data_IF_311171007537
#
_entry.id   IF_311171007537
#
_cell.length_a   1.000
_cell.length_b   1.000
_cell.length_c   1.000
_cell.angle_alpha   90.00
_cell.angle_beta   90.00
_cell.angle_gamma   90.00
#
_symmetry.space_group_name_H-M   'P 1'
#
loop_
_entity.id
_entity.type
_entity.pdbx_description
1 polymer ?
#
# COMPACT_ATOMS: atom_id res chain seq x y z
N UNK A 1 -6.88 17.90 -9.50
CA UNK A 1 -5.51 18.10 -8.80
C UNK A 1 -4.48 17.57 -9.21
N UNK A 2 -3.31 18.35 -9.86
CA UNK A 2 -2.13 18.33 -10.41
C UNK A 2 -1.10 18.42 -9.67
N UNK A 3 0.31 17.73 -9.63
CA UNK A 3 1.41 18.67 -9.06
C UNK A 3 2.83 18.12 -10.13
N UNK A 4 3.04 18.75 -9.85
CA UNK A 4 4.37 18.83 -11.48
C UNK A 4 5.57 19.46 -10.68
N UNK A 5 6.73 19.18 -11.48
CA UNK A 5 7.96 19.75 -11.20
C UNK A 5 7.86 20.89 -12.50
N UNK A 6 8.19 22.24 -11.83
CA UNK A 6 8.61 23.49 -12.62
C UNK A 6 9.89 23.29 -13.15
N UNK A 7 10.26 22.71 -14.49
CA UNK A 7 11.50 22.18 -15.21
C UNK A 7 12.24 23.22 -15.80
N UNK A 8 11.43 24.51 -16.29
CA UNK A 8 12.24 25.60 -16.99
C UNK A 8 12.12 26.87 -15.99
N UNK A 9 13.08 27.97 -16.78
CA UNK A 9 13.18 29.18 -15.39
C UNK A 9 11.77 29.66 -15.94
N UNK A 10 11.02 30.28 -17.36
CA UNK A 10 10.03 30.55 -17.61
C UNK A 10 8.90 29.77 -16.77
N UNK A 11 8.57 28.38 -16.71
CA UNK A 11 7.88 27.59 -15.97
C UNK A 11 7.89 28.04 -14.29
N UNK A 12 9.50 28.18 -13.75
CA UNK A 12 9.09 29.10 -12.51
C UNK A 12 8.52 30.82 -12.45
N UNK A 13 9.02 31.18 -13.45
CA UNK A 13 9.22 32.54 -13.42
C UNK A 13 7.31 33.10 -13.33
N UNK A 14 6.43 32.29 -14.32
CA UNK A 14 5.30 32.07 -14.13
C UNK A 14 4.88 31.99 -12.39
N UNK A 15 4.95 30.61 -12.43
CA UNK A 15 3.94 30.40 -10.94
C UNK A 15 4.99 31.23 -9.66
N UNK A 16 5.86 32.25 -9.70
CA UNK A 16 6.35 32.69 -8.62
C UNK A 16 5.23 34.00 -8.40
N UNK A 17 4.39 34.34 -9.54
CA UNK A 17 3.61 35.56 -8.74
C UNK A 17 2.38 34.75 -8.13
N UNK A 18 2.08 34.04 -8.80
CA UNK A 18 0.63 33.05 -8.27
C UNK A 18 1.02 32.21 -6.41
N UNK A 19 1.90 32.01 -6.40
CA UNK A 19 2.58 31.81 -5.24
C UNK A 19 2.92 32.61 -4.32
N UNK A 20 3.60 33.76 -4.81
CA UNK A 20 3.13 35.20 -3.72
C UNK A 20 2.25 35.37 -3.61
N UNK A 21 1.14 35.50 -4.22
CA UNK A 21 -0.27 35.71 -3.73
C UNK A 21 -0.73 34.86 -2.60
N UNK A 22 -0.73 33.56 -2.39
CA UNK A 22 -0.76 32.86 -1.33
C UNK A 22 0.05 32.67 -0.21
N UNK A 23 1.59 32.98 -0.09
CA UNK A 23 2.74 32.88 0.50
C UNK A 23 3.61 34.22 0.25
N UNK A 24 3.36 35.08 0.85
CA UNK A 24 4.33 36.67 0.84
C UNK A 24 5.61 36.17 0.74
N UNK A 25 5.92 35.68 1.41
CA UNK A 25 7.35 35.17 2.11
C UNK A 25 7.81 34.49 1.43
N UNK A 26 7.25 33.99 0.42
CA UNK A 26 7.92 32.77 -0.81
C UNK A 26 9.69 33.31 -1.39
N UNK A 27 10.21 33.10 -1.38
CA UNK A 27 11.46 32.95 -1.87
C UNK A 27 12.19 31.44 -2.20
N UNK A 28 12.91 31.62 -3.72
CA UNK A 28 13.52 30.99 -4.68
C UNK A 28 14.90 30.94 -4.85
N UNK A 29 16.03 30.39 -4.91
CA UNK A 29 17.14 30.65 -5.38
C UNK A 29 17.12 30.15 -6.43
N UNK A 30 17.32 30.39 -7.27
CA UNK A 30 17.58 30.21 -8.94
C UNK A 30 18.73 30.26 -9.55
N UNK A 31 19.76 30.98 -8.50
CA UNK A 31 21.35 30.85 -9.17
C UNK A 31 22.05 29.59 -9.74
N UNK A 32 22.65 29.98 -10.51
CA UNK A 32 23.87 28.49 -11.23
C UNK A 32 24.17 27.40 -10.31
N UNK A 33 24.63 28.24 -8.76
CA UNK A 33 25.50 27.18 -8.03
C UNK A 33 24.15 26.55 -7.23
N UNK A 34 23.38 26.48 -6.98
CA UNK A 34 22.24 26.09 -5.95
C UNK A 34 21.05 25.90 -6.63
N UNK A 35 20.81 25.07 -7.79
CA UNK A 35 19.50 24.99 -8.62
C UNK A 35 18.46 24.09 -7.42
N UNK A 36 17.80 25.33 -7.26
CA UNK A 36 16.55 24.70 -6.34
C UNK A 36 15.22 24.55 -7.38
N UNK A 37 14.57 23.60 -7.12
CA UNK A 37 13.57 22.02 -7.81
C UNK A 37 12.63 22.71 -7.13
N UNK A 38 11.90 23.26 -7.93
CA UNK A 38 10.11 24.07 -7.39
C UNK A 38 8.97 23.03 -7.65
N UNK A 39 8.27 22.56 -6.91
CA UNK A 39 7.08 21.46 -7.02
C UNK A 39 5.93 22.44 -6.80
N UNK A 40 5.21 22.20 -7.55
CA UNK A 40 3.43 23.08 -7.34
C UNK A 40 2.54 22.05 -7.97
N UNK A 41 1.50 22.09 -6.81
CA UNK A 41 0.11 21.90 -6.50
C UNK A 41 -0.76 22.66 -6.53
N UNK A 42 -1.80 22.08 -8.00
CA UNK A 42 -2.95 22.54 -8.51
C UNK A 42 -3.94 22.19 -8.04
N UNK A 43 -5.40 22.84 -8.26
CA UNK A 43 -6.44 22.47 -8.85
C UNK A 43 -7.17 23.64 -9.19
N UNK A 44 -8.10 23.33 -10.70
CA UNK A 44 -8.63 23.72 -11.68
C UNK A 44 -7.89 24.83 -11.90
N UNK A 45 -6.46 24.73 -12.07
CA UNK A 45 -5.30 25.28 -12.98
C UNK A 45 -4.81 26.63 -11.56
N UNK A 46 -5.85 26.56 -10.84
CA UNK A 46 -4.89 27.48 -8.97
C UNK A 46 -4.06 26.70 -8.40
N UNK A 47 -3.08 26.93 -8.20
CA UNK A 47 -2.21 27.07 -7.13
C UNK A 47 -2.31 26.79 -5.59
N UNK A 48 -2.51 25.43 -4.99
CA UNK A 48 -3.05 25.54 -3.33
C UNK A 48 -2.03 24.90 -2.85
N UNK A 49 -0.60 25.03 -3.45
CA UNK A 49 0.66 24.39 -2.37
C UNK A 49 1.72 24.26 -3.32
N UNK A 50 3.00 24.24 -2.63
CA UNK A 50 4.19 24.19 -3.63
C UNK A 50 5.30 23.52 -2.51
N UNK A 51 6.45 22.94 -3.08
CA UNK A 51 7.43 22.23 -2.18
C UNK A 51 8.44 23.03 -2.89
N UNK A 52 9.70 23.12 -1.79
CA UNK A 52 11.24 23.58 -2.87
C UNK A 52 12.11 22.91 -2.12
N UNK A 53 13.22 22.37 -2.73
CA UNK A 53 14.00 21.10 -2.79
C UNK A 53 15.15 22.04 -3.30
N UNK A 54 16.46 21.89 -2.77
CA UNK A 54 17.27 22.25 -2.50
C UNK A 54 18.38 20.88 -2.97
N UNK A 55 18.68 20.62 -3.55
CA UNK A 55 19.60 19.29 -4.32
C UNK A 55 21.11 19.11 -3.18
N UNK A 56 21.53 18.25 -2.64
CA UNK A 56 22.57 17.99 -2.40
C UNK A 56 22.88 16.69 -1.84
N UNK A 57 24.17 16.67 -1.30
CA UNK A 57 24.74 15.32 -0.62
C UNK A 57 23.57 14.55 0.00
N UNK A 58 23.23 15.66 1.19
CA UNK A 58 21.80 15.60 2.20
C UNK A 58 20.67 16.15 1.34
N UNK A 59 19.55 15.97 0.41
CA UNK A 59 18.91 16.60 0.21
C UNK A 59 17.83 17.67 0.86
N UNK A 60 17.89 18.83 0.39
CA UNK A 60 17.39 19.65 1.70
C UNK A 60 15.82 20.45 0.89
N UNK A 61 14.74 19.79 1.71
CA UNK A 61 13.41 20.25 1.24
C UNK A 61 12.89 21.54 2.16
N UNK A 62 13.02 22.50 1.83
CA UNK A 62 13.36 23.86 2.37
C UNK A 62 11.70 24.35 2.88
N UNK A 63 10.82 23.98 1.80
CA UNK A 63 9.21 24.38 2.04
C UNK A 63 8.71 23.50 2.26
N UNK A 64 7.46 23.07 2.85
CA UNK A 64 6.16 22.62 2.74
C UNK A 64 4.81 23.34 2.46
N UNK A 65 4.68 23.83 1.63
CA UNK A 65 3.47 24.76 1.60
C UNK A 65 2.18 24.68 0.67
N UNK A 66 0.91 24.53 2.49
CA UNK A 66 -0.38 23.99 1.66
C UNK A 66 -1.29 24.86 1.94
N UNK A 67 -2.29 25.30 1.68
CA UNK A 67 -3.27 26.60 0.80
C UNK A 67 -4.45 26.14 3.06
N UNK A 68 -3.88 26.99 3.68
CA UNK A 68 -4.30 26.34 5.23
C UNK A 68 -6.07 26.06 5.03
N UNK A 69 -6.68 26.40 4.59
CA UNK A 69 -8.31 25.76 4.59
C UNK A 69 -7.97 24.15 4.13
N UNK A 70 -7.56 23.93 3.50
CA UNK A 70 -7.32 22.70 2.55
C UNK A 70 -6.44 21.52 3.48
N UNK A 71 -5.09 21.88 4.61
CA UNK A 71 -4.29 21.19 4.99
C UNK A 71 -4.75 20.35 5.50
N UNK A 72 -5.77 19.94 6.02
CA UNK A 72 -6.20 18.83 6.64
C UNK A 72 -6.79 17.38 5.87
N UNK A 73 -6.87 17.86 4.00
CA UNK A 73 -7.30 16.97 3.40
C UNK A 73 -6.44 15.85 2.81
N UNK A 74 -5.45 15.79 3.23
CA UNK A 74 -4.26 15.08 2.72
C UNK A 74 -3.10 15.54 1.66
N UNK A 75 -3.24 16.70 1.22
CA UNK A 75 -3.05 17.64 -0.35
C UNK A 75 -1.47 17.43 0.73
N UNK A 76 -0.68 17.99 2.05
CA UNK A 76 0.34 17.94 2.33
C UNK A 76 1.03 16.36 1.96
N UNK A 77 1.02 15.69 2.20
CA UNK A 77 1.20 14.26 2.25
C UNK A 77 1.39 13.51 0.53
N UNK A 78 0.31 13.97 0.00
CA UNK A 78 0.63 13.55 -1.75
C UNK A 78 1.99 14.41 -2.43
N UNK A 79 1.90 15.69 -1.75
CA UNK A 79 3.01 16.81 -1.68
C UNK A 79 4.09 16.13 -1.84
N UNK A 80 4.23 15.96 -0.49
CA UNK A 80 5.59 15.22 -0.34
C UNK A 80 6.03 14.00 -0.44
N UNK A 81 4.92 12.65 -0.93
CA UNK A 81 5.11 11.79 -1.53
C UNK A 81 5.57 11.88 -3.07
N UNK A 82 4.86 12.76 -3.78
CA UNK A 82 5.49 13.44 -5.24
C UNK A 82 7.19 13.62 -5.26
N UNK A 83 6.98 14.77 -3.88
CA UNK A 83 8.30 15.45 -3.97
C UNK A 83 9.73 13.91 -3.89
N UNK A 84 9.41 13.45 -2.79
CA UNK A 84 10.87 12.20 -2.49
C UNK A 84 10.05 11.12 -3.85
N UNK A 85 9.27 10.62 -4.67
CA UNK A 85 9.61 10.22 -5.82
C UNK A 85 9.85 10.71 -6.67
N UNK A 86 9.99 11.74 -7.28
CA UNK A 86 10.80 12.52 -7.96
C UNK A 86 12.37 12.79 -7.51
N UNK A 87 12.73 13.12 -6.42
CA UNK A 87 13.77 12.98 -5.76
C UNK A 87 15.00 11.72 -6.11
N UNK A 88 13.79 10.33 -6.05
CA UNK A 88 14.55 9.12 -5.94
C UNK A 88 14.81 9.10 -7.64
N UNK A 89 13.97 9.27 -8.04
CA UNK A 89 14.23 9.09 -9.60
C UNK A 89 15.44 9.91 -10.41
N UNK A 90 15.74 11.41 -9.69
CA UNK A 90 16.87 11.89 -10.17
C UNK A 90 18.42 11.25 -9.29
N UNK A 91 18.25 10.27 -8.52
CA UNK A 91 19.05 9.65 -7.90
C UNK A 91 19.81 10.02 -6.12
N UNK A 92 18.95 11.01 -5.88
CA UNK A 92 18.87 11.48 -4.76
C UNK A 92 18.05 10.25 -3.66
N UNK A 93 19.04 10.11 -2.46
CA UNK A 93 19.06 8.94 -1.61
C UNK A 93 18.36 9.33 -0.33
N UNK A 94 18.34 10.41 0.12
CA UNK A 94 18.35 11.26 1.35
C UNK A 94 17.27 12.37 1.70
N UNK A 95 16.37 12.82 2.01
CA UNK A 95 15.93 14.31 2.56
C UNK A 95 15.95 14.71 3.76
N UNK A 96 16.31 15.98 4.55
CA UNK A 96 16.21 16.42 5.02
C UNK A 96 15.10 17.66 5.50
N UNK A 97 14.56 17.79 6.16
CA UNK A 97 14.06 19.18 6.62
C UNK A 97 14.40 19.71 7.67
N UNK A 98 14.83 20.82 7.65
CA UNK A 98 15.39 21.60 8.71
C UNK A 98 14.35 22.07 9.78
N UNK A 99 14.15 22.75 11.00
CA UNK A 99 13.93 23.54 12.05
C UNK A 99 12.36 23.76 11.16
N UNK A 100 11.78 22.84 12.00
CA UNK A 100 9.64 22.80 11.40
C UNK A 100 8.64 23.40 12.45
N UNK A 101 8.69 24.16 13.52
CA UNK A 101 7.52 24.08 14.32
C UNK A 101 6.51 23.52 14.39
N UNK A 102 5.55 23.37 13.63
CA UNK A 102 4.57 23.42 13.44
C UNK A 102 4.35 21.86 12.83
N UNK A 103 5.41 21.51 12.15
CA UNK A 103 5.11 19.84 11.22
C UNK A 103 5.69 18.68 11.82
N UNK A 104 5.74 18.63 13.38
CA UNK A 104 6.40 17.52 13.75
C UNK A 104 5.25 16.00 13.52
N UNK A 105 4.27 16.47 14.21
CA UNK A 105 3.57 14.95 13.76
C UNK A 105 3.66 14.61 12.21
N UNK A 106 3.16 15.81 11.61
CA UNK A 106 2.94 15.39 10.41
C UNK A 106 4.48 14.54 9.55
N UNK A 107 5.32 15.34 10.09
CA UNK A 107 6.47 14.62 9.16
C UNK A 107 7.29 13.13 9.95
N UNK A 108 7.02 13.32 11.24
CA UNK A 108 6.53 11.44 11.90
C UNK A 108 5.80 10.73 11.31
N UNK A 109 4.38 11.40 10.97
CA UNK A 109 3.21 10.51 10.15
C UNK A 109 3.98 9.84 9.12
N UNK A 110 4.81 10.27 7.79
CA UNK A 110 5.22 9.99 7.24
C UNK A 110 7.03 9.65 6.78
N UNK A 111 7.25 9.28 8.18
CA UNK A 111 8.23 8.20 8.71
C UNK A 111 9.50 9.05 8.31
N UNK A 112 9.50 10.36 8.87
CA UNK A 112 10.92 10.99 8.98
C UNK A 112 11.48 11.15 10.46
N UNK A 113 12.66 10.52 10.68
CA UNK A 113 13.68 10.38 11.74
C UNK A 113 13.75 11.26 12.37
N UNK A 114 13.43 12.15 13.36
CA UNK A 114 14.07 13.18 14.23
C UNK A 114 15.45 13.14 14.63
N UNK A 115 16.15 14.14 14.22
CA UNK A 115 17.39 13.68 14.32
C UNK A 115 18.06 15.02 15.10
N UNK A 116 17.20 15.57 16.01
CA UNK A 116 18.06 17.08 17.01
C UNK A 116 16.73 17.50 16.83
N UNK A 117 17.18 19.04 16.19
CA UNK A 117 16.18 19.75 15.25
C UNK A 117 15.09 19.36 14.08
N UNK A 118 15.98 18.58 13.28
CA UNK A 118 15.76 18.49 11.76
C UNK A 118 15.19 16.75 11.75
N UNK A 119 14.25 16.60 10.53
CA UNK A 119 13.90 15.55 10.23
C UNK A 119 14.70 15.05 8.65
N UNK A 120 14.87 13.58 8.79
CA UNK A 120 15.75 12.78 7.88
C UNK A 120 15.06 11.79 7.84
N UNK A 121 14.99 11.84 6.11
CA UNK A 121 14.82 10.22 5.43
C UNK A 121 16.23 9.71 5.11
N UNK A 122 16.68 8.41 4.98
CA UNK A 122 17.58 7.85 4.16
C UNK A 122 17.64 6.68 3.58
N UNK A 123 17.94 5.94 2.41
CA UNK A 123 17.61 5.12 2.19
C UNK A 123 16.95 4.87 1.14
N UNK A 124 16.23 6.22 0.69
CA UNK A 124 15.10 6.43 -0.14
C UNK A 124 14.67 5.28 -1.51
N UNK A 125 15.81 5.10 -2.21
CA UNK A 125 15.93 3.78 -3.15
C UNK A 125 15.95 2.53 -2.94
N UNK A 126 16.60 2.40 -1.75
CA UNK A 126 16.50 0.30 -1.01
C UNK A 126 14.70 0.64 -0.69
N UNK A 127 14.36 1.42 -0.19
CA UNK A 127 13.09 1.36 0.26
C UNK A 127 11.98 1.38 -0.94
N UNK A 128 12.10 1.99 -2.02
CA UNK A 128 11.37 1.96 -3.05
C UNK A 128 11.35 0.66 -3.94
N UNK A 129 12.72 0.20 -3.92
CA UNK A 129 13.08 -1.03 -4.39
C UNK A 129 11.98 -2.47 -3.71
N UNK A 130 12.25 -2.27 -2.07
CA UNK A 130 11.80 -3.28 -1.53
C UNK A 130 10.18 -3.01 -1.50
N UNK A 131 9.85 -1.90 -1.26
CA UNK A 131 8.35 -1.62 -1.77
C UNK A 131 7.83 -2.95 -3.17
N UNK A 132 8.87 -2.15 -4.23
CA UNK A 132 7.87 -2.81 -5.26
C UNK A 132 8.27 -4.33 -5.11
N UNK A 133 9.36 -4.78 -4.68
CA UNK A 133 9.21 -6.50 -4.21
C UNK A 133 8.20 -7.09 -3.70
N UNK A 134 8.06 -7.07 -2.17
CA UNK A 134 6.12 -7.00 -1.68
C UNK A 134 5.29 -6.72 -2.05
N UNK A 135 5.32 -5.94 -3.24
CA UNK A 135 4.07 -5.61 -4.12
C UNK A 135 3.98 -6.42 -5.02
N UNK A 136 5.33 -6.94 -5.74
CA UNK A 136 4.93 -8.22 -6.78
C UNK A 136 4.97 -9.53 -6.11
N UNK A 137 5.54 -9.78 -4.88
CA UNK A 137 5.08 -11.07 -3.78
C UNK A 137 3.55 -10.91 -3.55
N UNK A 138 3.21 -9.88 -3.23
CA UNK A 138 1.37 -9.95 -3.05
C UNK A 138 0.51 -9.96 -4.12
N UNK A 139 1.16 -9.42 -5.44
CA UNK A 139 0.10 -10.30 -6.51
C UNK A 139 0.32 -10.89 -7.14
N UNK A 140 1.73 -12.24 -6.83
CA UNK A 140 2.28 -13.47 -7.41
C UNK A 140 1.18 -14.29 -6.25
N UNK A 141 1.35 -14.04 -4.98
CA UNK A 141 -0.10 -14.76 -3.60
C UNK A 141 -1.71 -14.27 -4.19
N UNK A 142 -1.58 -13.64 -5.04
CA UNK A 142 -2.69 -13.00 -4.82
C UNK A 142 -3.64 -14.17 -6.34
N UNK A 143 -2.63 -13.87 -7.46
CA UNK A 143 -2.86 -15.00 -8.66
C UNK A 143 -3.23 -16.39 -8.49
N UNK A 144 -2.31 -16.57 -7.65
CA UNK A 144 -2.45 -18.00 -7.18
C UNK A 144 -3.52 -18.79 -6.09
N UNK A 145 -3.85 -17.21 -5.16
CA UNK A 145 -5.30 -17.93 -4.62
C UNK A 145 -6.09 -17.74 -5.32
N UNK A 146 -6.27 -16.79 -5.89
CA UNK A 146 -7.49 -17.32 -7.13
C UNK A 146 -7.47 -18.53 -7.85
N UNK A 147 -6.07 -19.05 -8.35
CA UNK A 147 -6.32 -20.47 -9.24
C UNK A 147 -6.45 -21.57 -8.55
N UNK A 148 -6.30 -21.59 -7.32
CA UNK A 148 -6.62 -22.67 -6.05
C UNK A 148 -7.89 -22.73 -5.51
N UNK A 149 -8.21 -21.04 -5.75
CA UNK A 149 -10.06 -21.26 -4.94
C UNK A 149 -11.14 -21.59 -5.90
N UNK A 150 -10.50 -21.52 -7.52
CA UNK A 150 -11.11 -21.67 -8.84
C UNK A 150 -11.00 -23.25 -8.60
N UNK A 151 -9.93 -23.74 -8.94
CA UNK A 151 -9.68 -25.36 -8.71
C UNK A 151 -10.48 -25.83 -7.72
N UNK A 152 -10.17 -25.56 -6.45
CA UNK A 152 -10.67 -26.54 -5.14
C UNK A 152 -12.45 -26.09 -5.41
N UNK A 153 -12.75 -24.71 -5.66
CA UNK A 153 -14.21 -24.69 -5.83
C UNK A 153 -15.28 -25.64 -6.97
N UNK A 154 -14.44 -25.82 -8.06
CA UNK A 154 -14.32 -26.50 -9.20
C UNK A 154 -14.71 -27.92 -9.30
N UNK A 155 -13.27 -28.07 -8.76
CA UNK A 155 -13.90 -30.06 -8.37
C UNK A 155 -14.56 -30.49 -7.01
N UNK A 156 -14.44 -29.36 -6.37
CA UNK A 156 -15.41 -29.28 -5.07
C UNK A 156 -16.55 -29.99 -5.63
N UNK A 157 -17.08 -29.07 -6.42
CA UNK A 157 -18.96 -29.25 -6.51
C UNK A 157 -18.53 -30.85 -7.79
N UNK A 158 -17.96 -30.94 -8.52
CA UNK A 158 -17.64 -32.01 -9.68
C UNK A 158 -17.76 -33.36 -8.73
N UNK A 159 -16.78 -33.40 -7.38
CA UNK A 159 -16.52 -34.43 -6.79
C UNK A 159 -17.63 -34.19 -5.35
N UNK A 160 -18.61 -33.66 -5.73
CA UNK A 160 -19.33 -32.80 -4.32
C UNK A 160 -18.82 -33.09 -2.71
N UNK A 161 -17.24 -32.69 -3.01
CA UNK A 161 -16.93 -32.80 -1.76
C UNK A 161 -16.88 -31.39 -1.33
N UNK A 162 -17.79 -31.15 0.44
CA UNK A 162 -17.64 -30.20 0.86
C UNK A 162 -16.25 -29.60 1.48
N UNK A 163 -15.55 -30.60 1.96
CA UNK A 163 -14.34 -30.39 2.34
C UNK A 163 -13.17 -29.81 1.49
N UNK A 164 -13.61 -30.08 0.06
CA UNK A 164 -12.79 -29.21 -0.95
C UNK A 164 -13.44 -27.83 -1.04
N UNK A 165 -14.55 -27.99 -1.08
CA UNK A 165 -15.70 -26.75 -1.55
C UNK A 165 -15.42 -25.70 -0.05
N UNK A 166 -15.08 -26.13 1.23
CA UNK A 166 -14.38 -25.08 2.49
C UNK A 166 -13.54 -24.77 2.20
N UNK A 167 -12.14 -25.52 1.75
CA UNK A 167 -10.99 -25.30 1.68
C UNK A 167 -10.65 -24.08 0.16
N UNK A 168 -11.52 -24.12 -0.74
CA UNK A 168 -11.51 -23.72 -1.66
C UNK A 168 -12.10 -22.01 -1.07
N UNK A 169 -12.89 -22.14 -0.57
CA UNK A 169 -13.72 -20.29 -0.25
C UNK A 169 -12.90 -20.33 1.11
N UNK A 170 -11.74 -20.63 1.70
CA UNK A 170 -10.78 -19.98 2.47
C UNK A 170 -9.80 -19.53 2.05
N UNK A 171 -9.67 -20.17 0.49
CA UNK A 171 -8.07 -19.49 -0.50
C UNK A 171 -8.83 -18.55 -0.95
N UNK A 172 -10.23 -18.36 -1.46
CA UNK A 172 -10.92 -17.37 -1.97
C UNK A 172 -10.34 -15.94 -0.69
N UNK A 173 -10.88 -16.21 0.35
CA UNK A 173 -10.61 -14.97 1.56
C UNK A 173 -8.86 -14.87 1.62
N UNK A 174 -8.22 -15.58 1.45
CA UNK A 174 -6.81 -15.09 1.65
C UNK A 174 -6.53 -14.58 0.00
N UNK A 175 -6.90 -14.67 -1.10
CA UNK A 175 -7.24 -13.43 -2.41
C UNK A 175 -7.39 -12.37 -1.69
N UNK A 176 -8.33 -11.78 -1.07
CA UNK A 176 -9.13 -10.83 -0.76
C UNK A 176 -7.88 -9.88 0.26
N UNK A 177 -7.84 -10.71 0.88
CA UNK A 177 -6.48 -10.40 2.12
C UNK A 177 -5.50 -9.88 1.26
N UNK A 178 -4.87 -10.82 0.49
CA UNK A 178 -3.57 -10.19 -0.51
C UNK A 178 -3.79 -9.20 -1.18
N UNK A 179 -4.96 -8.68 -1.94
CA UNK A 179 -5.59 -7.82 -2.41
C UNK A 179 -5.66 -6.84 -1.60
N UNK A 180 -5.98 -6.59 -0.40
CA UNK A 180 -6.19 -6.02 0.66
C UNK A 180 -4.55 -5.59 1.02
N UNK A 181 -3.44 -6.31 1.20
CA UNK A 181 -2.08 -5.57 1.24
C UNK A 181 -1.53 -5.42 0.07
N UNK A 182 -1.67 -5.63 -0.95
CA UNK A 182 -1.23 -4.85 -2.38
C UNK A 182 -2.04 -3.27 -2.27
N UNK A 183 -3.23 -3.03 -1.86
CA UNK A 183 -3.70 -1.72 -2.02
C UNK A 183 -3.06 -1.20 -0.29
N UNK A 184 -2.65 -1.67 0.52
CA UNK A 184 -2.10 -1.23 1.95
C UNK A 184 -0.87 -1.19 1.26
N UNK A 185 -0.19 -1.71 0.84
CA UNK A 185 1.63 -1.07 0.23
C UNK A 185 1.76 -0.75 -0.25
N UNK A 186 0.49 -0.33 -1.58
CA UNK A 186 0.57 1.04 -2.76
C UNK A 186 -0.25 2.42 -1.86
N UNK A 187 -1.03 2.15 -1.22
CA UNK A 187 -1.55 3.03 -0.34
C UNK A 187 -1.05 3.75 1.01
N UNK A 188 -0.54 2.96 1.39
CA UNK A 188 1.02 3.18 2.82
C UNK A 188 1.01 4.12 3.15
N UNK A 189 1.59 4.86 2.19
CA UNK A 189 2.18 6.45 1.84
C UNK A 189 1.26 7.47 1.79
N UNK A 190 -0.22 7.02 1.01
CA UNK A 190 -1.53 7.88 1.32
C UNK A 190 -1.92 8.14 2.40
N UNK A 191 -1.62 9.28 3.15
CA UNK A 191 -2.84 9.26 3.98
C UNK A 191 -3.93 10.03 3.60
N UNK A 192 -5.05 9.76 4.06
CA UNK A 192 -6.37 10.27 3.63
C UNK A 192 -6.51 11.38 3.00
N UNK A 193 -7.65 11.06 1.98
CA UNK A 193 -8.11 11.95 0.60
C UNK A 193 -9.25 12.48 0.94
N UNK A 194 -10.23 13.39 -0.25
CA UNK A 194 -11.22 13.82 0.50
C UNK A 194 -12.25 12.89 -0.58
N UNK A 195 -12.37 12.13 -0.55
CA UNK A 195 -13.21 10.79 -0.53
C UNK A 195 -13.00 9.86 0.58
N UNK A 196 -12.01 9.46 0.83
CA UNK A 196 -11.70 9.17 2.00
C UNK A 196 -11.12 9.56 3.22
N UNK A 197 -11.81 10.37 3.93
CA UNK A 197 -11.19 10.94 5.24
C UNK A 197 -10.86 10.50 6.38
N UNK A 198 -11.02 9.12 6.65
CA UNK A 198 -10.24 8.27 7.54
C UNK A 198 -9.68 7.19 7.07
N UNK A 199 -9.15 7.34 5.48
CA UNK A 199 -8.62 6.27 4.88
C UNK A 199 -9.17 5.23 4.29
N UNK A 200 -8.39 4.12 3.85
CA UNK A 200 -9.06 3.05 3.28
C UNK A 200 -9.21 1.90 4.48
N UNK A 201 -8.89 2.00 5.75
CA UNK A 201 -8.86 0.96 6.91
C UNK A 201 -10.35 1.01 7.10
N UNK A 202 -11.66 2.15 6.21
CA UNK A 202 -12.93 1.41 6.62
C UNK A 202 -13.45 0.48 5.68
N UNK A 203 -12.47 0.15 4.38
CA UNK A 203 -13.04 -0.48 3.34
C UNK A 203 -12.60 -2.08 3.89
N UNK A 204 -11.34 -1.56 4.60
CA UNK A 204 -10.77 -3.18 5.18
C UNK A 204 -11.45 -3.59 6.06
N UNK A 205 -12.30 -3.36 6.98
CA UNK A 205 -13.22 -2.97 8.44
C UNK A 205 -14.42 -3.74 7.12
N UNK A 206 -15.15 -3.43 6.97
CA UNK A 206 -16.22 -3.62 5.66
C UNK A 206 -15.62 -5.01 4.73
N UNK A 207 -14.85 -5.21 4.22
CA UNK A 207 -14.21 -6.48 3.77
C UNK A 207 -14.25 -7.45 4.52
N UNK A 208 -13.35 -7.04 5.95
CA UNK A 208 -13.14 -8.14 6.95
C UNK A 208 -14.81 -8.86 7.30
N UNK A 209 -16.01 -8.05 7.75
CA UNK A 209 -16.98 -8.20 7.91
C UNK A 209 -17.60 -9.62 7.05
N UNK A 210 -17.83 -8.97 5.76
CA UNK A 210 -18.15 -9.43 4.60
C UNK A 210 -17.37 -11.00 4.56
N UNK A 211 -16.71 -11.27 4.64
CA UNK A 211 -15.47 -12.48 4.72
C UNK A 211 -15.82 -13.26 5.69
N UNK A 212 -15.94 -12.76 6.94
CA UNK A 212 -16.20 -13.18 8.22
C UNK A 212 -17.68 -13.79 8.36
N UNK A 213 -19.06 -13.17 7.46
CA UNK A 213 -19.64 -13.60 7.17
C UNK A 213 -19.91 -15.17 6.39
N UNK A 214 -19.04 -15.15 5.38
CA UNK A 214 -19.18 -15.97 4.55
C UNK A 214 -18.41 -17.31 4.77
N UNK A 215 -17.40 -16.91 5.79
CA UNK A 215 -16.86 -18.09 6.48
C UNK A 215 -17.65 -18.57 7.21
N UNK A 216 -18.64 -17.89 8.43
CA UNK A 216 -19.59 -18.68 9.29
C UNK A 216 -20.33 -19.00 8.12
N UNK A 217 -21.12 -18.65 7.01
CA UNK A 217 -22.03 -19.18 6.56
C UNK A 217 -21.04 -20.62 6.21
N UNK A 218 -20.01 -21.05 5.00
CA UNK A 218 -19.90 -22.13 5.12
C UNK A 218 -19.45 -23.02 6.16
N UNK A 219 -18.92 -22.59 7.13
CA UNK A 219 -19.23 -23.17 8.76
C UNK A 219 -20.09 -23.87 8.96
N UNK A 220 -21.46 -23.09 8.95
CA UNK A 220 -22.53 -23.96 8.95
C UNK A 220 -23.28 -24.80 8.12
N UNK A 221 -23.02 -24.36 6.63
CA UNK A 221 -22.91 -25.60 5.21
C UNK A 221 -22.06 -26.86 6.19
N UNK A 222 -21.42 -26.63 6.39
CA UNK A 222 -20.10 -28.22 6.75
C UNK A 222 -20.63 -28.81 7.46
N UNK A 223 -21.20 -27.88 8.81
CA UNK A 223 -21.78 -28.85 9.97
C UNK A 223 -22.93 -29.42 10.02
N UNK A 224 -23.95 -29.18 8.95
CA UNK A 224 -25.35 -29.68 8.73
C UNK A 224 -24.84 -30.59 7.88
N UNK A 225 -24.25 -30.46 6.92
CA UNK A 225 -23.88 -31.27 5.59
C UNK A 225 -23.19 -33.00 6.30
N UNK A 226 -22.53 -32.74 7.36
CA UNK A 226 -21.40 -33.38 8.36
C UNK A 226 -22.62 -34.00 9.13
N UNK A 227 -23.46 -33.65 9.73
CA UNK A 227 -24.45 -34.20 10.50
C UNK A 227 -25.67 -34.88 9.74
N UNK A 228 -25.74 -34.81 8.67
CA UNK A 228 -27.08 -35.09 7.67
C UNK A 228 -25.70 -36.86 6.85
N UNK A 229 -25.11 -36.48 7.06
CA UNK A 229 -23.95 -37.49 6.69
C UNK A 229 -23.94 -38.83 7.51
N UNK A 230 -23.59 -38.05 8.78
CA UNK A 230 -23.36 -39.18 9.79
C UNK A 230 -24.93 -39.95 10.14
N UNK A 231 -26.04 -39.21 10.46
CA UNK A 231 -27.31 -39.64 10.53
C UNK A 231 -27.88 -40.38 9.07
N UNK A 232 -27.30 -40.28 8.02
CA UNK A 232 -27.99 -41.12 6.90
C UNK A 232 -27.39 -42.59 6.37
N UNK A 233 -26.15 -42.24 7.40
CA UNK A 233 -25.47 -43.30 7.09
C UNK A 233 -24.52 -43.77 5.85
N UNK A 234 -24.68 -42.90 5.01
CA UNK A 234 -24.64 -42.68 3.15
C UNK A 234 -23.05 -42.33 3.22
N UNK A 235 -22.03 -43.66 3.57
CA UNK A 235 -20.72 -43.16 3.60
C UNK A 235 -20.01 -43.61 2.41
N UNK A 236 -20.88 -42.72 1.30
CA UNK A 236 -20.23 -42.84 -0.37
C UNK A 236 -19.27 -41.78 -0.49
N UNK A 237 -18.68 -41.58 0.56
CA UNK A 237 -17.39 -40.38 0.20
C UNK A 237 -16.38 -41.35 -0.34
N UNK A 238 -16.43 -41.09 -1.85
CA UNK A 238 -15.96 -41.61 -2.68
C UNK A 238 -14.03 -40.84 -2.87
N UNK A 239 -13.65 -41.03 -2.28
CA UNK A 239 -12.09 -40.46 -2.03
C UNK A 239 -11.79 -41.07 -2.96
N UNK A 240 -11.71 -40.13 -4.44
CA UNK A 240 -11.19 -39.95 -5.78
C UNK A 240 -9.75 -39.37 -5.83
N UNK A 241 -8.97 -40.36 -6.06
CA UNK A 241 -7.36 -39.66 -6.34
C UNK A 241 -7.04 -38.53 -6.73
N UNK A 242 -8.08 -38.08 -7.72
CA UNK A 242 -7.76 -36.74 -8.23
C UNK A 242 -8.59 -35.51 -6.77
N UNK A 243 -9.14 -35.93 -6.01
CA UNK A 243 -9.24 -35.12 -4.79
C UNK A 243 -7.84 -34.89 -4.18
N UNK A 244 -7.05 -35.89 -3.66
CA UNK A 244 -6.33 -36.10 -3.15
C UNK A 244 -4.89 -35.73 -3.89
N UNK A 245 -4.73 -36.00 -5.08
CA UNK A 245 -3.42 -34.83 -5.80
C UNK A 245 -3.96 -33.41 -6.09
N UNK A 246 -5.71 -32.91 -5.80
CA UNK A 246 -5.59 -31.33 -6.36
C UNK A 246 -5.46 -31.24 -4.59
N UNK A 247 -5.36 -31.96 -3.45
CA UNK A 247 -4.66 -31.17 -2.38
C UNK A 247 -3.89 -31.21 -1.81
N UNK A 248 -2.79 -32.19 -2.17
CA UNK A 248 -1.29 -32.22 -2.34
C UNK A 248 -0.82 -31.11 -3.04
N UNK A 249 -1.88 -30.90 -4.32
CA UNK A 249 -0.97 -29.40 -5.50
C UNK A 249 -1.14 -28.31 -4.57
N UNK A 250 -2.56 -28.23 -3.92
CA UNK A 250 -2.96 -27.02 -2.66
C UNK A 250 -1.72 -26.86 -1.56
N UNK A 251 -1.65 -27.84 -0.87
CA UNK A 251 -0.60 -28.23 0.37
C UNK A 251 0.66 -27.71 -0.01
N UNK A 252 1.55 -28.03 -1.79
CA UNK A 252 2.69 -27.78 -2.27
C UNK A 252 2.81 -26.11 -2.46
N UNK A 253 1.54 -25.67 -2.63
CA UNK A 253 1.81 -23.83 -3.33
C UNK A 253 1.94 -23.28 -1.69
N UNK A 254 0.66 -23.96 -0.75
CA UNK A 254 0.75 -22.76 0.08
C UNK A 254 2.37 -23.02 1.02
N UNK A 255 2.59 -24.03 1.03
CA UNK A 255 4.15 -24.10 1.74
C UNK A 255 5.16 -23.37 0.49
N UNK A 256 5.09 -23.49 -0.19
CA UNK A 256 5.42 -22.00 -1.22
C UNK A 256 5.41 -20.81 -1.52
N UNK A 257 4.33 -20.42 -0.89
CA UNK A 257 4.00 -19.16 -0.42
C UNK A 257 4.61 -18.61 1.06
N UNK A 258 4.32 -19.78 1.77
CA UNK A 258 4.66 -19.45 3.02
C UNK A 258 6.26 -19.32 3.35
N UNK A 259 7.30 -20.17 2.51
CA UNK A 259 8.73 -20.02 2.29
C UNK A 259 8.94 -18.47 1.58
N UNK A 260 8.53 -18.26 0.99
CA UNK A 260 8.64 -17.13 0.21
C UNK A 260 8.35 -15.60 0.73
N UNK A 261 7.28 -15.90 1.61
CA UNK A 261 6.84 -14.87 2.27
C UNK A 261 7.87 -14.67 3.82
N UNK A 262 8.25 -15.97 4.48
CA UNK A 262 9.32 -16.05 5.51
C UNK A 262 10.64 -15.34 4.83
N UNK A 263 11.19 -16.01 3.75
CA UNK A 263 12.42 -15.66 3.68
C UNK A 263 12.43 -14.14 3.42
N UNK A 264 11.79 -13.30 2.99
CA UNK A 264 11.37 -12.11 2.65
C UNK A 264 11.27 -11.14 4.12
N UNK A 265 10.46 -11.80 4.81
CA UNK A 265 10.18 -11.26 6.35
C UNK A 265 11.14 -10.94 6.81
N UNK A 266 12.03 -12.16 7.20
CA UNK A 266 13.46 -12.46 7.62
C UNK A 266 14.81 -11.05 7.62
N UNK A 267 14.18 -10.71 5.99
CA UNK A 267 15.30 -9.69 5.34
C UNK A 267 14.26 -8.48 5.82
N UNK A 268 13.06 -8.78 5.97
CA UNK A 268 12.06 -7.29 5.93
C UNK A 268 11.18 -7.33 6.82
N UNK A 269 11.46 -6.37 7.83
CA UNK A 269 10.07 -6.30 8.66
C UNK A 269 9.16 -5.26 7.78
N UNK A 270 7.82 -5.93 8.09
CA UNK A 270 6.46 -5.53 7.33
C UNK A 270 5.32 -6.07 8.09
N UNK A 271 4.80 -5.10 8.88
CA UNK A 271 3.45 -5.50 9.51
C UNK A 271 2.97 -6.34 8.35
N UNK A 272 2.29 -5.58 7.41
CA UNK A 272 1.20 -6.23 6.39
C UNK A 272 1.63 -7.61 5.42
N UNK A 273 3.05 -8.10 5.86
CA UNK A 273 3.31 -9.10 5.29
C UNK A 273 3.18 -9.83 6.57
N UNK A 274 3.62 -9.49 7.35
CA UNK A 274 3.75 -10.49 8.57
C UNK A 274 2.11 -10.77 8.77
N UNK A 275 0.85 -10.84 8.84
CA UNK A 275 -0.01 -10.94 8.46
C UNK A 275 -0.41 -11.75 7.76
N UNK A 276 0.00 -11.81 6.32
CA UNK A 276 -0.11 -12.73 5.78
C UNK A 276 0.61 -13.92 5.48
N UNK A 277 1.54 -13.78 6.35
CA UNK A 277 2.09 -15.35 6.73
C UNK A 277 1.73 -16.04 7.68
N UNK A 278 0.87 -15.36 8.65
CA UNK A 278 0.00 -15.72 9.69
C UNK A 278 -1.39 -16.68 9.30
N UNK A 279 -1.66 -16.10 7.97
CA UNK A 279 -3.11 -16.87 7.28
C UNK A 279 -2.53 -17.94 6.61
N UNK A 280 -1.26 -18.09 5.91
CA UNK A 280 -0.79 -19.56 4.93
C UNK A 280 0.13 -20.41 6.20
#
# INVERSE_FOLDING_TARGET
>A
MNIFECKTREEIDNKIKEIKRIDPKFSINTSNESHEMLFVMEINEEVIGYSIVSPGKNTEMKCIYVYPQIRNNGYGTKLVSFVINSIINYGYDSIVVKEHPKMNNFLEKLNFLRVGDDYLIKNLSIRKKKEKKLVLLAFFSFGLNILLASMKIIFGKIFFSSSLLADGFNSFTDSITNFLVIIGLKVGNKTEDKNHPFGYGKLESVFSVIIGAFIVMTAFDIIISSIKKIIDGSDNINVTPILILITLISITIKIIQYSSIRITLKKEKSLLMKSLLKDY
#
